data_IF_980587852513
#
_entry.id   IF_980587852513
#
_cell.length_a   1.000
_cell.length_b   1.000
_cell.length_c   1.000
_cell.angle_alpha   90.00
_cell.angle_beta   90.00
_cell.angle_gamma   90.00
#
_symmetry.space_group_name_H-M   'P 1'
#
loop_
_entity.id
_entity.type
_entity.pdbx_description
1 polymer ?
#
# COMPACT_ATOMS: atom_id res chain seq x y z
N UNK A 1 -32.47 -84.75 -66.05
CA UNK A 1 -31.61 -83.93 -67.19
C UNK A 1 -30.74 -83.00 -66.67
N UNK A 2 -29.53 -82.82 -66.92
CA UNK A 2 -28.42 -81.63 -67.42
C UNK A 2 -28.84 -80.87 -68.06
N UNK A 3 -28.27 -79.46 -67.78
CA UNK A 3 -27.76 -79.22 -68.43
C UNK A 3 -28.34 -77.50 -68.04
N UNK A 4 -27.55 -76.52 -67.77
CA UNK A 4 -26.35 -75.52 -67.65
C UNK A 4 -26.57 -74.48 -69.48
N UNK A 5 -26.82 -73.13 -68.67
CA UNK A 5 -25.09 -71.87 -68.19
C UNK A 5 -25.64 -70.78 -68.35
N UNK A 6 -25.35 -69.83 -67.48
CA UNK A 6 -25.25 -68.60 -67.86
C UNK A 6 -25.96 -67.47 -68.57
N UNK A 7 -25.85 -66.12 -68.30
CA UNK A 7 -24.49 -65.34 -67.16
C UNK A 7 -25.68 -63.71 -67.00
N UNK A 8 -25.21 -63.44 -65.90
CA UNK A 8 -25.54 -61.62 -65.37
C UNK A 8 -26.06 -61.01 -66.00
N UNK A 9 -26.67 -59.85 -65.30
CA UNK A 9 -26.28 -58.36 -64.79
C UNK A 9 -27.66 -57.82 -63.92
N UNK A 10 -27.11 -56.97 -63.33
CA UNK A 10 -27.13 -56.54 -61.87
C UNK A 10 -28.47 -55.52 -61.83
N UNK A 11 -29.57 -55.69 -61.09
CA UNK A 11 -30.70 -55.00 -60.56
C UNK A 11 -30.66 -53.55 -61.34
N UNK A 12 -31.46 -53.24 -61.31
CA UNK A 12 -32.16 -51.79 -61.71
C UNK A 12 -33.13 -51.79 -60.06
N UNK A 13 -32.96 -50.16 -59.48
CA UNK A 13 -34.33 -49.73 -58.40
C UNK A 13 -34.08 -48.54 -58.90
N UNK A 14 -35.14 -48.21 -58.82
CA UNK A 14 -35.54 -46.50 -58.90
C UNK A 14 -35.44 -45.84 -57.28
N UNK A 15 -35.78 -44.06 -57.81
CA UNK A 15 -36.59 -43.48 -56.60
C UNK A 15 -35.96 -43.13 -55.45
N UNK A 16 -35.85 -42.22 -55.23
CA UNK A 16 -35.60 -41.79 -53.61
C UNK A 16 -34.53 -40.39 -53.16
N UNK A 17 -35.82 -39.38 -53.60
CA UNK A 17 -35.61 -38.26 -52.68
C UNK A 17 -34.48 -38.19 -51.67
N UNK A 18 -33.21 -37.86 -51.14
CA UNK A 18 -33.11 -37.56 -50.27
C UNK A 18 -32.74 -36.50 -49.65
N UNK A 19 -34.01 -35.57 -49.32
CA UNK A 19 -33.44 -34.47 -48.43
C UNK A 19 -32.39 -34.71 -47.34
N UNK A 20 -31.39 -33.65 -47.42
CA UNK A 20 -30.33 -33.86 -46.40
C UNK A 20 -30.78 -33.36 -45.18
N UNK A 21 -31.70 -33.75 -44.53
CA UNK A 21 -32.22 -33.15 -43.73
C UNK A 21 -30.28 -33.02 -42.74
N UNK A 22 -29.50 -32.54 -42.85
CA UNK A 22 -28.67 -32.28 -41.92
C UNK A 22 -28.75 -31.60 -41.03
N UNK A 23 -29.37 -32.16 -39.77
CA UNK A 23 -29.88 -31.60 -38.49
C UNK A 23 -28.88 -32.31 -37.48
N UNK A 24 -27.41 -32.75 -37.49
CA UNK A 24 -26.42 -33.02 -37.05
C UNK A 24 -24.99 -32.03 -36.95
N UNK A 25 -24.70 -32.00 -35.86
CA UNK A 25 -23.40 -30.83 -35.81
C UNK A 25 -23.62 -29.72 -36.46
N UNK A 26 -23.89 -28.57 -35.44
CA UNK A 26 -23.17 -27.27 -34.97
C UNK A 26 -21.83 -27.57 -34.57
N UNK A 27 -20.78 -27.47 -35.22
CA UNK A 27 -19.97 -27.52 -33.92
C UNK A 27 -20.08 -26.48 -32.88
N UNK A 28 -20.11 -26.92 -31.77
CA UNK A 28 -20.45 -25.19 -30.77
C UNK A 28 -18.99 -25.01 -30.80
N UNK A 29 -18.80 -24.14 -31.53
CA UNK A 29 -17.43 -23.39 -31.57
C UNK A 29 -16.86 -22.03 -31.22
N UNK A 30 -17.92 -21.65 -30.66
CA UNK A 30 -17.89 -20.11 -30.14
C UNK A 30 -18.24 -19.87 -28.58
N UNK A 31 -17.03 -20.82 -28.41
CA UNK A 31 -16.13 -20.51 -26.66
C UNK A 31 -15.58 -19.85 -26.83
N UNK A 32 -15.70 -18.28 -26.17
CA UNK A 32 -15.20 -17.18 -26.16
C UNK A 32 -13.96 -17.53 -25.41
N UNK A 33 -13.63 -18.45 -24.27
CA UNK A 33 -12.70 -18.66 -23.45
C UNK A 33 -11.68 -19.82 -24.19
N UNK A 34 -11.84 -20.09 -25.52
CA UNK A 34 -11.03 -20.97 -25.99
C UNK A 34 -10.62 -20.16 -27.22
N UNK A 35 -9.32 -19.84 -27.37
CA UNK A 35 -8.27 -19.81 -26.36
C UNK A 35 -8.42 -18.80 -25.27
N UNK A 36 -8.14 -19.12 -24.25
CA UNK A 36 -8.37 -18.11 -22.86
C UNK A 36 -7.74 -16.52 -23.07
N UNK A 37 -8.88 -15.92 -23.44
CA UNK A 37 -8.36 -14.43 -23.66
C UNK A 37 -7.46 -13.88 -22.47
N UNK A 38 -7.88 -13.71 -21.27
CA UNK A 38 -7.34 -13.82 -20.44
C UNK A 38 -5.91 -13.72 -19.89
N UNK A 39 -5.34 -12.54 -19.78
CA UNK A 39 -3.97 -12.69 -19.31
C UNK A 39 -3.58 -12.85 -17.82
N UNK A 40 -1.94 -13.43 -17.49
CA UNK A 40 -1.92 -13.08 -16.56
C UNK A 40 -2.30 -14.11 -15.23
N UNK A 41 -2.85 -15.52 -15.69
CA UNK A 41 -3.86 -16.37 -14.75
C UNK A 41 -5.11 -15.76 -14.77
N UNK A 42 -6.24 -14.77 -15.56
CA UNK A 42 -7.01 -14.43 -15.47
C UNK A 42 -7.95 -15.55 -15.64
N UNK A 43 -9.09 -15.62 -14.90
CA UNK A 43 -10.30 -16.71 -15.08
C UNK A 43 -10.72 -15.75 -16.04
N UNK A 44 -11.16 -17.08 -17.25
CA UNK A 44 -12.40 -16.49 -18.18
C UNK A 44 -13.77 -17.24 -17.94
N UNK A 45 -14.70 -16.21 -17.93
CA UNK A 45 -16.35 -16.83 -17.96
C UNK A 45 -16.62 -16.11 -19.32
N UNK A 46 -17.61 -16.89 -19.58
CA UNK A 46 -18.53 -16.79 -20.73
C UNK A 46 -20.26 -17.18 -20.02
N UNK A 47 -20.89 -15.94 -20.44
CA UNK A 47 -22.80 -16.05 -20.52
C UNK A 47 -23.18 -17.06 -20.26
N UNK A 48 -23.39 -18.14 -20.05
CA UNK A 48 -24.49 -19.43 -20.44
C UNK A 48 -25.54 -19.09 -21.24
N UNK A 49 -26.04 -17.85 -21.33
CA UNK A 49 -27.20 -17.53 -21.92
C UNK A 49 -27.24 -16.85 -23.06
N UNK A 50 -26.24 -17.25 -23.88
CA UNK A 50 -26.57 -17.11 -25.35
C UNK A 50 -27.34 -15.80 -25.90
N UNK A 51 -26.25 -14.47 -26.86
CA UNK A 51 -26.32 -14.28 -28.16
C UNK A 51 -25.14 -13.80 -28.51
N UNK A 52 -24.55 -12.86 -27.46
CA UNK A 52 -22.99 -11.81 -28.00
C UNK A 52 -21.84 -12.44 -28.05
N UNK A 53 -21.41 -13.79 -28.03
CA UNK A 53 -20.23 -14.30 -28.00
C UNK A 53 -19.06 -13.35 -27.18
N UNK A 54 -19.77 -12.80 -25.77
CA UNK A 54 -18.85 -11.81 -25.01
C UNK A 54 -18.08 -13.09 -24.01
N UNK A 55 -17.04 -12.84 -23.28
CA UNK A 55 -16.30 -13.31 -22.24
C UNK A 55 -16.28 -12.18 -21.56
N UNK A 56 -15.94 -12.14 -20.12
CA UNK A 56 -15.98 -11.59 -19.14
C UNK A 56 -13.81 -12.27 -17.96
N UNK A 57 -13.00 -11.73 -17.88
CA UNK A 57 -12.04 -11.67 -17.23
C UNK A 57 -12.14 -11.20 -15.87
N UNK A 58 -11.68 -12.79 -14.96
CA UNK A 58 -11.79 -11.96 -13.57
C UNK A 58 -9.84 -12.45 -13.38
N UNK A 59 -9.19 -11.20 -12.95
CA UNK A 59 -8.09 -10.87 -13.04
C UNK A 59 -7.45 -11.55 -12.12
N UNK A 60 -6.22 -12.29 -11.86
CA UNK A 60 -5.32 -12.68 -10.71
C UNK A 60 -5.20 -11.34 -9.81
N UNK A 61 -4.51 -11.37 -8.75
CA UNK A 61 -4.21 -10.47 -7.96
C UNK A 61 -2.70 -9.62 -8.46
N UNK A 62 -3.12 -8.63 -7.97
CA UNK A 62 -1.93 -7.43 -8.72
C UNK A 62 -1.91 -7.33 -10.29
N UNK A 63 -3.08 -7.48 -10.80
CA UNK A 63 -3.31 -7.65 -12.51
C UNK A 63 -5.00 -6.44 -12.77
N UNK A 64 -5.02 -6.08 -13.47
CA UNK A 64 -6.31 -5.23 -14.11
C UNK A 64 -6.28 -4.76 -15.71
N UNK A 65 -7.45 -4.82 -16.03
CA UNK A 65 -8.26 -4.40 -17.34
C UNK A 65 -8.90 -5.41 -17.94
N UNK A 66 -9.38 -5.15 -19.10
CA UNK A 66 -10.53 -5.94 -19.76
C UNK A 66 -9.74 -7.74 -19.87
N UNK A 67 -8.44 -7.86 -20.03
CA UNK A 67 -7.72 -8.98 -20.32
C UNK A 67 -6.69 -9.29 -19.56
N UNK A 68 -6.77 -8.90 -18.43
CA UNK A 68 -5.68 -8.50 -17.20
C UNK A 68 -4.25 -8.27 -17.86
N UNK A 69 -4.48 -7.45 -18.51
CA UNK A 69 -3.05 -7.03 -19.55
C UNK A 69 -2.26 -6.04 -18.45
N UNK A 70 -3.21 -5.21 -17.52
CA UNK A 70 -2.74 -3.98 -16.83
C UNK A 70 -1.63 -4.53 -15.40
N UNK A 71 -0.57 -4.44 -14.95
CA UNK A 71 0.20 -4.85 -13.79
C UNK A 71 -0.31 -3.77 -12.97
N UNK A 72 -1.08 -3.99 -11.83
CA UNK A 72 -1.76 -3.27 -10.88
C UNK A 72 -0.33 -3.12 -10.14
N UNK A 73 0.84 -1.61 -10.11
CA UNK A 73 2.01 -1.79 -9.11
C UNK A 73 1.11 -1.18 -7.73
N UNK A 74 2.20 -2.10 -7.05
CA UNK A 74 1.83 -1.74 -5.38
C UNK A 74 1.59 -0.12 -5.23
N UNK A 75 0.68 -0.22 -4.21
CA UNK A 75 0.39 1.45 -3.92
C UNK A 75 2.01 1.72 -2.81
N UNK A 76 2.64 1.07 -2.05
CA UNK A 76 3.61 1.26 -1.55
C UNK A 76 5.05 1.29 -2.57
N UNK A 77 5.01 1.09 -4.00
CA UNK A 77 6.32 1.41 -5.12
C UNK A 77 6.56 2.53 -5.14
N UNK A 78 6.12 3.33 -4.97
CA UNK A 78 6.34 4.87 -4.89
C UNK A 78 6.56 5.59 -3.53
N UNK A 79 7.43 4.75 -3.04
CA UNK A 79 7.50 5.03 -1.14
C UNK A 79 6.51 6.65 -0.60
N UNK A 80 5.23 6.14 -0.54
CA UNK A 80 4.45 7.10 -0.40
C UNK A 80 4.70 7.79 1.31
N UNK A 81 5.59 6.97 2.61
CA UNK A 81 5.49 7.27 3.64
C UNK A 81 6.88 8.42 3.65
N UNK A 82 6.87 9.20 3.81
CA UNK A 82 8.17 9.89 4.49
C UNK A 82 8.89 9.81 5.46
N UNK A 83 9.90 10.40 5.71
CA UNK A 83 10.62 10.41 6.96
C UNK A 83 10.55 9.48 7.74
N UNK A 84 11.15 8.19 7.25
CA UNK A 84 11.13 7.26 7.51
C UNK A 84 10.15 6.09 7.88
N UNK A 85 8.90 6.47 7.61
CA UNK A 85 7.66 5.71 7.76
C UNK A 85 7.71 4.96 7.41
N UNK A 86 6.84 3.60 8.07
CA UNK A 86 6.91 1.86 6.63
C UNK A 86 5.17 1.80 6.32
N UNK A 87 5.63 1.69 4.94
CA UNK A 87 4.28 1.48 3.92
C UNK A 87 4.04 0.42 4.45
N UNK A 88 2.20 0.53 4.12
CA UNK A 88 1.86 -1.34 3.80
C UNK A 88 0.36 -0.91 3.56
N UNK A 89 0.20 -1.99 2.69
CA UNK A 89 -0.85 -2.36 1.55
C UNK A 89 -2.03 -2.70 2.43
N UNK A 90 -3.49 -1.84 2.36
CA UNK A 90 -4.67 -2.30 3.02
C UNK A 90 -5.25 -2.68 1.87
N UNK A 91 -5.10 -2.27 1.05
CA UNK A 91 -6.15 -3.23 -0.55
C UNK A 91 -5.30 -2.77 -1.77
N UNK A 92 -5.58 -3.50 -2.79
CA UNK A 92 -4.66 -3.21 -4.34
C UNK A 92 -4.48 -1.99 -4.81
N UNK A 93 -5.08 -0.76 -3.97
CA UNK A 93 -5.40 0.80 -4.73
C UNK A 93 -4.62 1.56 -3.17
N UNK A 94 -4.74 1.05 -1.82
CA UNK A 94 -4.40 1.67 -0.88
C UNK A 94 -3.71 1.02 -0.32
N UNK A 95 -2.91 1.86 0.61
CA UNK A 95 -2.06 1.90 1.99
C UNK A 95 -1.92 2.74 2.62
N UNK A 96 -1.50 2.32 3.92
CA UNK A 96 -1.35 3.07 5.45
C UNK A 96 0.23 3.38 5.66
N UNK A 97 0.23 3.80 6.47
CA UNK A 97 2.19 4.53 6.95
C UNK A 97 1.89 4.17 7.77
N UNK A 98 2.73 3.65 8.84
CA UNK A 98 3.18 3.67 10.27
C UNK A 98 4.44 4.63 10.11
N UNK A 99 4.48 6.08 10.70
CA UNK A 99 4.95 6.70 11.19
C UNK A 99 6.00 6.57 12.11
N UNK A 100 7.64 6.92 12.37
CA UNK A 100 8.27 7.06 12.87
C UNK A 100 8.03 8.32 13.85
N UNK A 101 8.68 7.98 14.79
CA UNK A 101 8.56 9.12 15.96
C UNK A 101 9.40 10.46 15.30
N UNK A 102 8.26 11.62 16.30
CA UNK A 102 8.36 12.85 15.78
C UNK A 102 7.58 13.74 14.54
N UNK A 103 6.88 11.90 13.74
CA UNK A 103 6.32 12.62 12.23
C UNK A 103 4.68 11.80 12.55
N UNK A 104 3.93 13.03 11.79
CA UNK A 104 2.51 12.55 11.36
C UNK A 104 2.09 12.37 9.86
N UNK A 105 0.44 12.70 10.23
CA UNK A 105 -0.10 12.52 9.05
C UNK A 105 -0.32 11.42 8.36
N UNK A 106 -1.30 10.96 6.96
CA UNK A 106 -1.18 9.95 6.03
C UNK A 106 -0.40 9.39 5.73
N UNK A 107 0.61 10.04 5.20
CA UNK A 107 2.24 10.00 4.57
C UNK A 107 3.41 10.13 5.56
N UNK A 108 3.27 10.92 6.61
CA UNK A 108 4.33 10.79 7.65
C UNK A 108 4.90 12.47 7.07
N UNK A 109 4.39 13.50 6.41
CA UNK A 109 5.21 14.20 6.38
C UNK A 109 5.04 15.47 6.95
N UNK A 110 4.16 15.43 7.94
CA UNK A 110 4.10 16.42 9.20
C UNK A 110 4.44 16.18 10.37
N UNK A 111 5.87 17.28 10.44
CA UNK A 111 6.40 17.23 12.39
C UNK A 111 5.51 17.55 13.06
N UNK A 112 6.03 16.41 13.81
CA UNK A 112 5.34 16.79 15.81
C UNK A 112 5.84 17.96 16.31
N UNK A 113 5.00 19.05 16.61
CA UNK A 113 5.52 19.84 17.47
C UNK A 113 5.25 19.75 19.30
N UNK A 114 6.45 18.60 20.05
CA UNK A 114 6.34 18.21 20.96
C UNK A 114 6.30 19.14 21.98
N UNK A 115 6.34 20.27 21.64
CA UNK A 115 6.42 21.87 22.33
C UNK A 115 5.31 22.34 22.87
N UNK A 116 4.41 22.06 21.88
CA UNK A 116 3.09 22.64 21.71
C UNK A 116 2.46 21.37 22.33
N UNK A 117 2.69 20.07 21.82
CA UNK A 117 1.73 19.34 22.85
C UNK A 117 1.92 19.11 24.34
N UNK A 118 3.47 19.40 24.67
CA UNK A 118 3.78 18.84 26.00
C UNK A 118 3.92 18.07 26.23
N UNK A 119 5.05 16.98 25.55
CA UNK A 119 4.86 15.68 25.26
C UNK A 119 6.55 15.69 25.38
N UNK A 120 7.30 16.53 25.45
CA UNK A 120 8.53 16.55 25.92
C UNK A 120 8.85 16.67 27.54
N UNK A 121 10.17 15.88 27.77
CA UNK A 121 10.92 16.06 28.60
C UNK A 121 11.85 16.72 28.98
N UNK A 122 11.72 18.47 28.40
CA UNK A 122 12.42 19.19 29.02
C UNK A 122 11.96 19.72 30.56
N UNK A 123 13.36 20.50 31.39
CA UNK A 123 13.17 20.47 32.85
C UNK A 123 12.51 22.08 32.53
N UNK A 124 11.72 22.21 33.92
CA UNK A 124 10.54 23.19 33.67
C UNK A 124 11.71 24.44 33.57
N UNK A 125 13.23 24.71 33.92
CA UNK A 125 13.99 25.82 34.07
C UNK A 125 14.65 25.88 32.72
N UNK A 126 13.73 24.26 31.40
CA UNK A 126 14.76 24.73 29.99
C UNK A 126 13.82 25.70 29.50
N UNK A 127 14.14 25.98 28.08
CA UNK A 127 13.36 26.01 26.55
C UNK A 127 13.02 24.87 25.89
N UNK A 128 12.09 24.81 25.55
CA UNK A 128 12.02 23.52 24.39
C UNK A 128 12.14 24.08 22.81
N UNK A 129 12.74 23.29 21.79
CA UNK A 129 12.37 23.98 20.27
C UNK A 129 12.20 22.70 20.18
N UNK A 130 11.60 22.70 18.79
CA UNK A 130 10.99 21.71 17.56
C UNK A 130 11.88 21.76 16.88
N UNK A 131 12.45 20.71 16.52
CA UNK A 131 12.95 19.94 15.46
C UNK A 131 12.51 19.11 14.52
N UNK A 132 12.57 18.55 13.35
CA UNK A 132 12.34 17.54 12.19
C UNK A 132 12.78 16.43 12.81
N UNK A 133 11.48 15.74 13.62
CA UNK A 133 11.52 14.17 14.09
C UNK A 133 11.66 14.21 15.77
N UNK A 134 11.80 15.72 16.02
CA UNK A 134 12.52 15.59 17.49
C UNK A 134 12.50 16.51 18.42
N UNK A 135 13.14 17.43 19.10
CA UNK A 135 12.57 18.31 20.26
C UNK A 135 14.73 18.63 20.97
N UNK A 136 14.66 19.88 21.21
CA UNK A 136 15.94 20.06 21.78
C UNK A 136 15.34 20.98 23.02
N UNK A 137 15.82 20.52 24.18
CA UNK A 137 15.66 21.27 25.51
C UNK A 137 17.27 22.25 26.05
N UNK A 138 17.05 23.38 26.16
CA UNK A 138 18.20 24.16 26.78
C UNK A 138 17.76 25.40 27.78
N UNK A 139 18.93 25.06 28.58
CA UNK A 139 18.29 25.66 30.19
C UNK A 139 18.13 27.10 29.53
N UNK A 140 17.38 27.71 30.71
CA UNK A 140 17.48 28.78 30.69
C UNK A 140 18.27 29.95 31.35
N UNK A 141 18.81 31.20 30.63
CA UNK A 141 19.48 31.76 31.27
C UNK A 141 19.84 31.87 32.84
N UNK A 142 20.90 31.69 33.60
CA UNK A 142 21.39 31.24 35.29
C UNK A 142 20.85 30.14 35.74
N UNK A 143 20.71 29.14 34.32
CA UNK A 143 20.91 27.66 34.74
C UNK A 143 21.92 26.59 33.80
N UNK A 144 22.18 25.44 34.01
CA UNK A 144 23.18 24.74 33.43
C UNK A 144 22.75 23.24 33.30
N UNK A 145 23.30 22.64 32.23
CA UNK A 145 22.99 20.58 32.60
C UNK A 145 22.75 20.91 31.27
N UNK A 146 22.18 19.65 31.23
CA UNK A 146 21.71 18.66 29.77
C UNK A 146 19.96 19.36 29.04
N UNK A 147 19.43 20.22 29.25
CA UNK A 147 18.04 20.37 29.29
C UNK A 147 16.83 20.14 29.71
N UNK A 148 17.21 18.40 30.01
CA UNK A 148 16.45 17.77 30.76
C UNK A 148 16.61 17.88 32.31
N UNK A 149 17.80 17.99 32.93
CA UNK A 149 17.65 18.63 34.24
C UNK A 149 18.58 20.18 33.93
N UNK A 150 18.31 20.71 34.92
CA UNK A 150 18.89 22.05 34.88
C UNK A 150 19.00 22.34 36.03
N UNK A 151 20.13 22.94 36.45
CA UNK A 151 20.67 23.70 37.91
C UNK A 151 20.82 25.19 37.69
N UNK A 152 20.94 25.47 38.89
CA UNK A 152 21.09 27.36 39.14
C UNK A 152 22.34 27.49 39.23
N UNK A 153 22.77 28.32 38.44
CA UNK A 153 24.25 28.56 38.27
C UNK A 153 24.47 30.36 38.62
N UNK A 154 25.67 30.47 39.28
CA UNK A 154 26.26 31.81 40.03
C UNK A 154 26.84 32.78 38.68
N UNK A 155 27.05 32.75 37.66
CA UNK A 155 27.15 33.15 36.24
C UNK A 155 26.14 33.71 35.43
N UNK A 156 26.41 35.42 35.72
CA UNK A 156 26.90 35.87 36.20
C UNK A 156 26.68 36.51 37.72
N UNK A 157 28.13 36.37 38.81
CA UNK A 157 27.36 36.63 40.14
C UNK A 157 26.54 37.57 39.88
N UNK A 158 25.97 36.92 40.95
CA UNK A 158 24.14 37.91 40.92
C UNK A 158 23.93 38.77 42.28
N UNK A 159 25.05 38.56 42.81
CA UNK A 159 25.47 38.53 44.68
C UNK A 159 26.33 39.97 44.39
N UNK A 160 25.50 41.43 45.05
CA UNK A 160 26.14 42.67 45.28
C UNK A 160 27.53 42.59 46.12
N UNK A 161 28.46 43.70 46.06
CA UNK A 161 29.09 44.54 47.02
C UNK A 161 30.34 43.08 47.05
N UNK A 162 30.17 42.46 45.96
CA UNK A 162 31.27 41.18 45.47
C UNK A 162 31.15 39.79 46.40
N UNK A 163 30.11 39.41 47.08
CA UNK A 163 29.65 38.90 47.68
C UNK A 163 29.41 37.11 46.82
N UNK A 164 29.70 36.46 47.72
CA UNK A 164 30.28 35.06 47.61
C UNK A 164 28.71 34.40 46.98
N UNK A 165 28.60 33.60 45.96
CA UNK A 165 27.40 33.14 45.48
C UNK A 165 27.45 31.59 45.62
N UNK A 166 26.60 31.36 46.45
CA UNK A 166 26.27 29.51 46.45
C UNK A 166 24.70 29.38 46.06
N UNK A 167 24.93 28.30 44.55
CA UNK A 167 23.57 28.37 44.21
C UNK A 167 22.85 26.73 45.00
N UNK A 168 21.21 27.23 44.88
CA UNK A 168 20.84 26.21 45.36
C UNK A 168 19.65 25.26 44.10
N UNK A 169 18.95 24.79 44.44
CA UNK A 169 17.71 24.18 43.87
C UNK A 169 17.46 25.16 42.46
N UNK A 170 16.28 26.54 42.88
CA UNK A 170 16.18 27.26 42.02
C UNK A 170 16.75 28.60 42.34
N UNK A 171 17.58 28.74 43.02
CA UNK A 171 17.71 30.29 43.22
C UNK A 171 19.39 30.05 43.99
N UNK A 172 20.41 31.55 44.30
CA UNK A 172 21.58 31.88 45.11
C UNK A 172 21.39 32.61 46.21
N UNK A 173 21.81 31.97 46.97
CA UNK A 173 22.37 32.20 48.50
C UNK A 173 23.62 33.00 48.35
N UNK A 174 24.01 34.83 49.14
CA UNK A 174 24.62 35.35 48.53
C UNK A 174 25.40 35.66 49.94
N UNK A 175 27.17 35.63 50.10
CA UNK A 175 27.37 35.04 51.43
C UNK A 175 27.95 36.63 51.58
N UNK A 176 28.25 37.47 52.41
CA UNK A 176 28.59 38.93 52.53
C UNK A 176 29.89 38.57 53.10
N UNK A 177 31.17 39.41 52.24
CA UNK A 177 32.57 39.26 52.63
C UNK A 177 32.79 40.43 53.24
#
# INVERSE_FOLDING_TARGET
MLVQIQTVAAANDKDGNKKDDDSADIPNADNPCDPNPCLNEGLCSSDEAQTDNTYKCSCAEGWSGSTCETEEASPCSSDPCQNGGTCSETDATSFSCQCADGYSGDTCAENVDECVLGIHDCDQNANCEDLPGSFNCTCKKGYTGNGTTCEYVCDPNPCLNNGVCSPQQDYATCLCV
#
